data_IF_257793214678
#
_entry.id   IF_257793214678
#
_cell.length_a   1.000
_cell.length_b   1.000
_cell.length_c   1.000
_cell.angle_alpha   90.00
_cell.angle_beta   90.00
_cell.angle_gamma   90.00
#
_symmetry.space_group_name_H-M   'P 1'
#
loop_
_entity.id
_entity.type
_entity.pdbx_description
1 polymer ?
#
# COMPACT_ATOMS: atom_id res chain seq x y z
N UNK A 1 -22.31 -1.81 -14.64
CA UNK A 1 -23.58 -2.30 -14.34
C UNK A 1 -23.73 -4.03 -14.98
N UNK A 2 -22.94 -4.23 -15.81
CA UNK A 2 -23.08 -5.60 -16.30
C UNK A 2 -21.90 -6.43 -17.30
N UNK A 3 -21.06 -6.13 -16.07
CA UNK A 3 -19.48 -6.92 -15.63
C UNK A 3 -19.47 -7.34 -15.02
N UNK A 4 -19.73 -8.76 -14.87
CA UNK A 4 -18.99 -10.13 -13.38
C UNK A 4 -17.90 -9.83 -13.23
N UNK A 5 -16.98 -9.55 -13.36
CA UNK A 5 -15.45 -9.62 -13.47
C UNK A 5 -15.21 -8.86 -12.28
N UNK A 6 -14.08 -9.35 -11.79
CA UNK A 6 -13.48 -8.82 -10.86
C UNK A 6 -12.65 -7.43 -11.48
N UNK A 7 -12.70 -6.05 -10.87
CA UNK A 7 -12.55 -5.11 -10.69
C UNK A 7 -11.36 -4.99 -9.84
N UNK A 8 -9.97 -4.62 -9.86
CA UNK A 8 -9.03 -4.41 -9.23
C UNK A 8 -8.35 -2.79 -9.84
N UNK A 9 -8.05 -1.88 -8.67
CA UNK A 9 -7.58 -0.65 -9.02
C UNK A 9 -6.45 -0.13 -8.04
N UNK A 10 -5.40 0.53 -8.19
CA UNK A 10 -4.34 1.71 -7.45
C UNK A 10 -5.40 2.48 -6.93
N UNK A 11 -5.33 2.43 -5.62
CA UNK A 11 -5.79 3.71 -5.40
C UNK A 11 -5.02 4.79 -4.43
N UNK A 12 -5.01 5.89 -5.24
CA UNK A 12 -4.59 6.68 -4.73
C UNK A 12 -5.18 8.45 -5.62
N UNK A 13 -5.18 9.56 -5.03
CA UNK A 13 -6.01 10.95 -5.53
C UNK A 13 -4.97 11.56 -6.31
N UNK A 14 -4.97 11.63 -7.27
CA UNK A 14 -3.54 12.43 -7.96
C UNK A 14 -4.15 13.80 -8.13
N UNK A 15 -4.75 14.20 -7.75
CA UNK A 15 -4.95 16.11 -7.21
C UNK A 15 -4.45 16.42 -5.89
N UNK A 16 -4.68 15.27 -5.23
CA UNK A 16 -3.62 15.60 -3.58
C UNK A 16 -2.42 15.35 -3.72
N UNK A 17 -1.86 14.59 -4.70
CA UNK A 17 -0.34 14.05 -5.12
C UNK A 17 0.40 15.42 -5.68
N UNK A 18 -0.11 15.95 -6.72
CA UNK A 18 0.29 16.77 -7.56
C UNK A 18 0.11 18.33 -6.78
N UNK A 19 -0.63 18.42 -5.80
CA UNK A 19 -0.32 19.68 -4.52
C UNK A 19 0.47 19.32 -3.66
N UNK A 20 0.46 18.14 -2.77
CA UNK A 20 1.61 18.04 -2.35
C UNK A 20 2.94 18.28 -2.62
N UNK A 21 3.21 17.21 -4.32
CA UNK A 21 4.21 17.51 -4.86
C UNK A 21 4.85 19.21 -5.51
N UNK A 22 3.67 19.51 -5.52
CA UNK A 22 4.55 21.52 -6.01
C UNK A 22 4.38 21.61 -4.96
N UNK A 23 3.85 21.30 -3.44
CA UNK A 23 4.68 22.30 -2.35
C UNK A 23 6.16 21.80 -2.03
N UNK A 24 6.22 20.76 -2.13
CA UNK A 24 7.55 20.31 -2.10
C UNK A 24 8.63 20.24 -2.86
N UNK A 25 8.27 20.61 -4.25
CA UNK A 25 9.35 21.28 -5.22
C UNK A 25 9.50 22.54 -5.13
N UNK A 26 8.19 23.54 -4.54
CA UNK A 26 8.81 25.00 -3.96
C UNK A 26 10.12 24.74 -3.18
N UNK A 27 9.88 24.41 -1.97
CA UNK A 27 10.86 24.19 -0.84
C UNK A 27 11.81 23.52 -1.00
N UNK A 28 12.30 22.36 -1.96
CA UNK A 28 13.24 21.41 -1.91
C UNK A 28 14.30 21.50 -3.82
N UNK A 29 13.34 22.26 -4.52
CA UNK A 29 13.49 22.38 -5.69
C UNK A 29 13.43 20.23 -6.25
N UNK A 30 13.92 20.49 -7.40
CA UNK A 30 14.12 18.79 -7.68
C UNK A 30 14.47 17.74 -7.36
N UNK A 31 15.34 17.85 -6.57
CA UNK A 31 16.29 17.40 -5.20
C UNK A 31 15.36 16.88 -4.13
N UNK A 32 13.90 16.31 -4.00
CA UNK A 32 12.97 16.48 -2.70
C UNK A 32 13.80 15.42 -2.31
N UNK A 33 13.94 15.49 -1.12
CA UNK A 33 14.51 14.01 0.31
C UNK A 33 13.45 12.95 0.29
N UNK A 34 13.71 12.11 -0.30
CA UNK A 34 12.62 10.41 0.08
C UNK A 34 12.01 10.30 0.91
N UNK A 35 12.23 11.06 2.29
CA UNK A 35 11.68 11.03 3.59
C UNK A 35 10.07 12.10 3.28
N UNK A 36 10.39 12.65 2.22
CA UNK A 36 8.75 13.69 2.02
C UNK A 36 7.79 12.69 1.08
N UNK A 37 8.53 11.45 0.62
CA UNK A 37 7.78 10.74 -0.40
C UNK A 37 6.32 10.10 0.11
N UNK A 38 6.21 9.72 1.58
CA UNK A 38 4.84 9.46 2.33
C UNK A 38 3.88 10.74 2.54
N UNK A 39 4.98 11.98 2.37
CA UNK A 39 4.19 13.37 2.80
C UNK A 39 3.42 13.76 1.49
N UNK A 40 4.04 13.42 0.23
CA UNK A 40 3.65 14.05 -0.95
C UNK A 40 2.19 13.09 -0.93
N UNK A 41 2.80 11.50 -1.60
CA UNK A 41 1.61 10.18 -1.23
C UNK A 41 1.21 10.24 -0.07
N UNK A 42 0.17 11.11 0.16
CA UNK A 42 0.03 11.03 1.52
C UNK A 42 -1.48 10.13 2.07
N UNK A 43 -1.45 9.65 3.47
CA UNK A 43 -2.50 9.36 3.76
C UNK A 43 -3.72 9.27 3.28
N UNK A 44 -4.15 10.77 3.14
CA UNK A 44 -5.46 11.26 3.04
C UNK A 44 -5.81 11.16 1.43
N UNK A 45 -4.78 11.16 0.71
CA UNK A 45 -4.64 11.02 -1.39
C UNK A 45 -5.31 9.40 -0.93
N UNK A 46 -4.39 8.49 -0.30
CA UNK A 46 -5.01 7.02 -0.43
C UNK A 46 -6.45 7.27 -0.26
N UNK A 47 -6.61 7.66 1.01
CA UNK A 47 -8.15 7.66 2.03
C UNK A 47 -9.46 8.25 0.79
N UNK A 48 -8.56 9.47 0.22
CA UNK A 48 -9.54 9.96 -0.89
C UNK A 48 -10.05 9.14 -1.70
N UNK A 49 -9.09 8.41 -2.56
CA UNK A 49 -9.27 7.22 -3.58
C UNK A 49 -9.77 6.37 -3.76
N UNK A 50 -9.74 5.50 -2.35
CA UNK A 50 -10.35 4.20 -2.20
C UNK A 50 -11.73 4.37 -1.33
N UNK A 51 -11.96 5.93 -0.59
CA UNK A 51 -13.29 5.41 -0.50
C UNK A 51 -14.57 6.15 -1.21
N UNK A 52 -14.01 6.66 -2.27
CA UNK A 52 -14.82 6.84 -3.57
C UNK A 52 -14.79 5.61 -4.29
N UNK A 53 -13.93 5.01 -4.91
CA UNK A 53 -13.96 3.51 -5.32
C UNK A 53 -15.12 2.88 -4.79
N UNK A 54 -14.66 2.83 -3.24
CA UNK A 54 -15.13 1.48 -2.45
C UNK A 54 -16.76 1.97 -2.58
N UNK A 55 -17.37 3.02 -1.97
CA UNK A 55 -18.34 3.83 -2.24
C UNK A 55 -19.28 3.58 -3.38
N UNK A 56 -18.29 3.55 -4.95
CA UNK A 56 -18.62 3.41 -6.25
C UNK A 56 -19.37 1.84 -6.43
N UNK A 57 -18.41 0.95 -6.08
CA UNK A 57 -18.27 -0.50 -5.86
C UNK A 57 -19.57 -0.98 -5.24
N UNK A 58 -19.95 -0.63 -3.89
CA UNK A 58 -21.11 -0.72 -2.94
C UNK A 58 -22.55 -0.50 -3.75
N UNK A 59 -22.92 0.81 -4.44
CA UNK A 59 -23.63 1.33 -5.27
C UNK A 59 -23.83 0.87 -6.39
N UNK A 60 -23.07 0.35 -6.75
CA UNK A 60 -22.75 -0.38 -8.35
C UNK A 60 -23.23 -1.96 -7.95
N UNK A 61 -22.79 -2.40 -6.47
CA UNK A 61 -23.18 -3.52 -6.22
C UNK A 61 -22.02 -4.73 -7.24
N UNK A 62 -20.60 -3.78 -7.95
CA UNK A 62 -20.02 -4.34 -8.52
C UNK A 62 -18.66 -5.41 -7.42
N UNK A 63 -18.34 -6.15 -8.50
CA UNK A 63 -17.02 -6.78 -7.42
C UNK A 63 -15.32 -5.97 -7.59
N UNK A 64 -14.88 -5.72 -6.54
CA UNK A 64 -14.26 -4.58 -6.81
C UNK A 64 -12.68 -5.17 -5.58
N UNK A 65 -11.68 -4.91 -5.78
CA UNK A 65 -10.53 -5.47 -5.18
C UNK A 65 -9.36 -4.03 -5.24
N UNK A 66 -9.11 -3.74 -3.78
CA UNK A 66 -8.09 -2.58 -3.35
C UNK A 66 -6.89 -2.96 -3.42
N UNK A 67 -6.41 -2.67 -4.46
CA UNK A 67 -4.71 -2.73 -4.28
C UNK A 67 -3.75 -2.29 -3.61
N UNK A 68 -2.78 -2.74 -2.73
CA UNK A 68 -1.76 -2.28 -2.11
C UNK A 68 -1.92 -1.39 -0.94
N UNK A 69 -2.93 -1.28 -0.04
CA UNK A 69 -3.40 -1.12 1.26
C UNK A 69 -2.21 -0.04 2.36
N UNK A 70 -1.92 1.15 2.30
CA UNK A 70 -1.21 1.57 3.16
C UNK A 70 -1.52 2.59 4.14
N UNK A 71 -2.76 2.40 4.61
CA UNK A 71 -2.91 3.47 5.64
C UNK A 71 -4.13 2.73 6.83
N UNK A 72 -4.35 2.62 7.93
CA UNK A 72 -5.04 2.20 8.93
C UNK A 72 -6.30 2.72 8.48
N UNK A 73 -6.63 4.02 8.27
CA UNK A 73 -7.97 4.35 7.55
C UNK A 73 -8.65 4.05 6.94
N UNK A 74 -7.75 3.33 5.65
CA UNK A 74 -8.39 2.81 4.44
C UNK A 74 -9.27 1.76 5.41
N UNK A 75 -8.18 0.91 6.12
CA UNK A 75 -9.09 -0.57 6.51
C UNK A 75 -10.13 -0.28 7.44
N UNK A 76 -10.39 0.64 7.59
CA UNK A 76 -12.11 1.11 8.09
C UNK A 76 -13.10 1.04 7.27
N UNK A 77 -12.56 1.52 5.88
CA UNK A 77 -13.86 1.16 4.74
C UNK A 77 -14.30 -0.72 4.27
N UNK A 78 -13.31 -1.73 4.67
CA UNK A 78 -13.56 -2.87 4.68
C UNK A 78 -14.32 -3.57 5.55
N UNK A 79 -15.21 -4.41 5.17
CA UNK A 79 -15.97 -5.79 6.43
C UNK A 79 -15.13 -7.08 6.51
N UNK A 80 -15.32 -7.20 8.07
CA UNK A 80 -15.03 -8.64 8.39
C UNK A 80 -16.72 -9.52 8.58
N UNK A 81 -17.47 -9.25 8.26
CA UNK A 81 -18.86 -9.48 8.82
C UNK A 81 -19.41 -11.03 8.20
N UNK A 82 -18.55 -11.07 6.65
CA UNK A 82 -18.74 -12.06 5.67
C UNK A 82 -18.05 -12.71 5.71
N UNK A 83 -17.92 -13.99 5.37
CA UNK A 83 -16.63 -14.83 4.78
C UNK A 83 -16.35 -14.20 3.02
N UNK A 84 -14.87 -14.60 2.93
CA UNK A 84 -14.27 -14.20 1.88
C UNK A 84 -15.35 -14.55 0.37
N UNK A 85 -15.74 -15.46 0.39
CA UNK A 85 -16.82 -16.10 -0.82
C UNK A 85 -17.85 -15.75 -1.16
N UNK A 86 -18.23 -14.48 -0.34
CA UNK A 86 -19.53 -13.44 0.06
C UNK A 86 -18.92 -12.21 -0.12
N UNK A 87 -17.57 -11.97 -0.22
CA UNK A 87 -17.35 -10.61 -0.01
C UNK A 87 -17.24 -10.28 -1.61
N UNK A 88 -17.93 -8.74 -1.97
CA UNK A 88 -17.87 -8.31 -2.95
C UNK A 88 -16.11 -7.26 -3.56
N UNK A 89 -16.19 -6.76 -1.78
CA UNK A 89 -14.95 -5.65 -1.97
C UNK A 89 -14.09 -6.41 -0.65
N UNK A 90 -12.89 -6.71 -1.94
CA UNK A 90 -11.83 -6.97 -1.06
C UNK A 90 -10.55 -6.21 -0.91
N UNK A 91 -9.23 -6.73 -0.75
CA UNK A 91 -8.46 -5.71 -0.31
C UNK A 91 -6.76 -6.54 -0.25
N UNK A 92 -5.58 -6.35 -0.83
CA UNK A 92 -4.84 -6.77 -0.09
C UNK A 92 -3.38 -5.64 0.49
N UNK A 93 -2.84 -6.01 1.41
CA UNK A 93 -1.53 -5.79 2.26
C UNK A 93 -0.15 -6.13 1.28
N UNK A 94 0.58 -5.61 0.80
CA UNK A 94 2.12 -5.78 0.62
C UNK A 94 2.65 -5.62 1.65
N UNK A 95 3.92 -7.16 1.14
CA UNK A 95 5.01 -6.80 2.44
C UNK A 95 6.04 -5.97 2.70
N UNK A 96 5.93 -5.24 1.61
CA UNK A 96 6.57 -4.01 2.27
C UNK A 96 6.31 -3.12 2.96
N UNK A 97 4.68 -2.86 3.63
CA UNK A 97 3.59 -2.20 4.03
C UNK A 97 3.32 -3.01 5.13
N UNK A 98 3.86 -4.28 5.50
CA UNK A 98 3.65 -4.86 6.66
C UNK A 98 4.77 -4.44 7.26
N UNK A 99 6.23 -4.83 6.72
CA UNK A 99 7.66 -4.52 7.02
C UNK A 99 8.31 -3.49 7.49
N UNK A 100 7.92 -2.38 6.52
CA UNK A 100 8.56 -1.10 6.42
C UNK A 100 7.58 0.19 7.41
N UNK A 101 8.14 1.33 7.83
CA UNK A 101 7.71 2.43 8.52
C UNK A 101 8.50 3.91 7.82
N UNK A 102 7.79 5.12 7.61
CA UNK A 102 8.54 6.02 7.52
C UNK A 102 9.79 6.12 8.32
N UNK A 103 10.11 5.59 9.18
CA UNK A 103 11.17 5.99 9.84
C UNK A 103 12.39 5.07 9.20
N UNK A 104 12.25 4.33 8.32
CA UNK A 104 13.20 3.57 7.26
C UNK A 104 13.60 4.52 6.05
N UNK A 105 12.75 5.05 5.73
CA UNK A 105 13.31 6.13 4.90
C UNK A 105 14.58 6.90 5.05
N UNK A 106 14.99 7.01 6.06
CA UNK A 106 16.78 6.97 6.94
C UNK A 106 17.70 6.70 6.77
N UNK A 107 17.33 5.45 6.32
CA UNK A 107 18.40 3.99 6.52
C UNK A 107 18.18 3.32 4.95
N UNK A 108 17.02 3.47 4.69
CA UNK A 108 16.91 2.62 3.26
C UNK A 108 16.79 3.75 2.28
N UNK A 109 16.50 4.67 2.42
CA UNK A 109 16.36 6.04 1.28
C UNK A 109 15.67 5.29 0.01
N UNK A 110 15.78 5.40 -1.35
CA UNK A 110 14.84 5.63 -2.50
C UNK A 110 14.64 4.24 -2.54
N UNK A 111 15.62 3.45 -1.74
CA UNK A 111 15.31 1.45 -1.88
C UNK A 111 13.71 1.11 -1.26
N UNK A 112 13.58 2.16 -0.77
CA UNK A 112 12.04 2.14 -0.53
C UNK A 112 11.06 2.91 -0.95
N UNK A 113 11.48 3.60 -1.67
CA UNK A 113 10.37 4.20 -2.81
C UNK A 113 9.16 3.66 -3.29
N UNK A 114 7.91 3.52 -3.17
CA UNK A 114 6.88 2.62 -3.82
C UNK A 114 5.76 3.54 -3.72
N UNK A 115 4.50 2.98 -4.21
CA UNK A 115 3.69 3.50 -4.58
C UNK A 115 2.34 2.95 -4.50
N UNK A 116 1.44 2.75 -3.00
CA UNK A 116 1.55 3.63 -2.53
C UNK A 116 2.98 4.02 -1.19
N UNK A 117 3.64 4.81 -0.83
CA UNK A 117 4.28 5.17 0.22
C UNK A 117 4.26 4.68 1.59
N UNK A 118 5.14 3.82 1.87
CA UNK A 118 5.41 3.71 3.06
C UNK A 118 5.09 4.85 4.20
N UNK A 119 4.04 4.37 4.82
CA UNK A 119 3.61 5.07 6.14
C UNK A 119 3.78 4.76 7.93
N UNK A 120 3.47 5.59 8.59
CA UNK A 120 4.03 5.35 9.78
C UNK A 120 3.64 4.17 10.24
N UNK A 121 4.38 3.99 11.83
CA UNK A 121 4.55 3.25 12.34
C UNK A 121 2.84 2.05 12.83
N UNK A 122 2.03 3.60 12.98
CA UNK A 122 0.01 3.01 13.39
C UNK A 122 -0.04 2.85 12.16
N UNK A 123 -0.22 3.21 11.03
CA UNK A 123 -0.80 2.66 9.47
C UNK A 123 -0.21 1.49 9.57
N UNK A 124 1.11 1.06 9.67
CA UNK A 124 1.75 -0.53 9.74
C UNK A 124 0.95 -1.24 10.37
N UNK A 125 0.87 -0.88 11.60
CA UNK A 125 -0.15 -1.88 13.03
C UNK A 125 -1.43 -1.56 12.78
N UNK A 126 -2.18 -0.52 11.91
CA UNK A 126 -3.59 -1.02 11.85
C UNK A 126 -3.82 -1.58 10.40
N UNK A 127 -2.66 -2.09 9.63
CA UNK A 127 -2.87 -2.91 8.07
C UNK A 127 -2.83 -4.32 8.56
N UNK A 128 -1.52 -4.25 9.47
CA UNK A 128 -1.37 -6.03 10.67
C UNK A 128 -3.09 -6.26 10.90
N UNK A 129 -3.52 -5.30 11.79
CA UNK A 129 -4.59 -5.71 12.44
C UNK A 129 -5.51 -6.01 11.72
N UNK A 130 -6.32 -5.33 10.16
CA UNK A 130 -7.20 -5.40 10.09
C UNK A 130 -6.86 -7.13 8.73
N UNK A 131 -5.84 -7.40 8.19
CA UNK A 131 -5.10 -8.62 8.05
C UNK A 131 -5.34 -9.32 8.60
N UNK A 132 -5.31 -9.68 10.36
CA UNK A 132 -5.68 -10.53 10.76
C UNK A 132 -6.98 -10.65 11.56
N UNK A 133 -7.90 -9.86 11.30
CA UNK A 133 -8.96 -9.74 11.81
C UNK A 133 -9.93 -9.73 10.19
N UNK A 134 -9.67 -10.32 9.10
CA UNK A 134 -10.38 -10.48 8.51
C UNK A 134 -10.76 -9.12 7.27
N UNK A 135 -10.13 -8.38 7.67
CA UNK A 135 -10.54 -6.75 6.94
C UNK A 135 -9.57 -6.90 5.67
N UNK A 136 -8.85 -7.26 5.51
CA UNK A 136 -7.78 -6.90 5.08
C UNK A 136 -7.64 -8.89 4.23
N UNK A 137 -7.86 -9.36 2.88
CA UNK A 137 -7.80 -10.39 2.28
C UNK A 137 -6.96 -11.10 1.93
N UNK A 138 -5.93 -10.46 1.66
CA UNK A 138 -4.61 -11.06 0.79
C UNK A 138 -3.18 -10.32 0.88
N UNK A 139 -2.18 -11.01 0.97
CA UNK A 139 -0.66 -11.12 1.23
C UNK A 139 -0.35 -10.86 -0.26
N UNK A 140 -0.27 -10.01 -0.75
CA UNK A 140 0.48 -9.50 -2.11
C UNK A 140 2.27 -9.21 -2.14
N UNK A 141 2.86 -8.75 -3.26
CA UNK A 141 4.27 -8.11 -3.36
C UNK A 141 4.50 -6.79 -4.07
N UNK A 142 3.50 -6.53 -4.63
CA UNK A 142 3.54 -5.25 -5.73
C UNK A 142 5.53 -5.29 -6.24
N UNK A 143 5.64 -6.73 -6.90
CA UNK A 143 6.97 -6.59 -7.43
C UNK A 143 6.85 -5.85 -8.57
N UNK A 144 7.31 -4.65 -8.80
CA UNK A 144 8.12 -3.64 -9.30
C UNK A 144 9.47 -3.04 -9.50
N UNK A 145 10.41 -4.36 -10.07
CA UNK A 145 12.01 -4.10 -9.54
C UNK A 145 12.69 -3.32 -10.61
N UNK A 146 13.20 -2.46 -10.13
CA UNK A 146 14.50 -1.16 -10.98
C UNK A 146 15.88 -1.79 -10.60
N UNK A 147 16.57 -1.50 -11.17
CA UNK A 147 18.28 -1.52 -10.85
C UNK A 147 18.67 -0.45 -9.85
N UNK A 148 19.77 -0.71 -9.40
CA UNK A 148 20.01 0.43 -8.35
C UNK A 148 20.64 2.13 -9.67
N UNK A 149 21.02 1.65 -10.31
CA UNK A 149 21.18 2.56 -11.06
C UNK A 149 20.00 3.57 -11.10
N UNK A 150 18.84 2.88 -11.56
CA UNK A 150 17.43 3.75 -11.78
C UNK A 150 17.48 4.33 -10.57
N UNK A 151 17.40 3.59 -9.77
CA UNK A 151 16.73 3.91 -8.53
C UNK A 151 18.07 5.36 -8.07
N UNK A 152 19.14 5.45 -8.60
CA UNK A 152 20.36 6.33 -7.78
C UNK A 152 19.99 7.54 -8.36
N UNK A 153 19.36 7.66 -8.95
CA UNK A 153 18.93 9.50 -9.58
C UNK A 153 18.72 10.35 -8.57
N UNK A 154 19.13 11.80 -8.83
CA UNK A 154 19.01 12.63 -8.03
C UNK A 154 17.62 13.33 -7.53
N UNK A 155 16.89 13.43 -8.62
CA UNK A 155 15.64 14.53 -9.19
C UNK A 155 14.58 13.36 -8.42
N UNK A 156 13.64 13.81 -7.79
CA UNK A 156 12.78 12.77 -7.13
C UNK A 156 11.88 12.00 -8.06
N UNK A 157 11.53 12.75 -9.22
CA UNK A 157 10.79 12.54 -10.01
C UNK A 157 10.96 11.69 -11.00
N UNK A 158 12.54 11.81 -11.22
CA UNK A 158 13.61 10.56 -11.57
C UNK A 158 13.43 9.01 -10.90
N UNK A 159 13.37 9.48 -9.89
CA UNK A 159 13.49 7.79 -8.98
C UNK A 159 12.46 7.28 -9.19
N UNK A 160 12.51 6.15 -9.86
CA UNK A 160 11.09 4.92 -9.67
C UNK A 160 10.69 4.58 -8.63
N UNK A 161 9.33 4.14 -8.31
CA UNK A 161 8.81 3.82 -7.01
C UNK A 161 8.89 1.90 -7.54
N UNK A 162 8.53 1.62 -7.12
CA UNK A 162 9.29 -0.08 -7.06
C UNK A 162 9.89 -0.45 -6.21
N UNK A 163 10.22 -2.21 -6.27
CA UNK A 163 11.27 -2.80 -5.54
C UNK A 163 11.61 -4.15 -6.32
N UNK A 164 12.33 -5.17 -6.08
CA UNK A 164 11.98 -6.60 -6.35
C UNK A 164 11.64 -7.25 -4.87
N UNK A 165 10.58 -7.69 -5.05
CA UNK A 165 9.76 -8.95 -4.24
C UNK A 165 9.71 -10.13 -4.08
N UNK A 166 9.25 -10.76 -5.27
CA UNK A 166 8.53 -11.64 -5.32
C UNK A 166 9.35 -12.68 -5.09
N UNK A 167 11.13 -12.19 -4.62
CA UNK A 167 12.11 -14.02 -4.22
C UNK A 167 12.13 -13.39 -2.63
N UNK A 168 11.91 -12.34 -2.01
CA UNK A 168 11.91 -11.87 -0.65
C UNK A 168 10.66 -12.46 -0.05
N UNK A 169 9.25 -12.34 -0.61
CA UNK A 169 7.79 -11.96 -0.02
C UNK A 169 7.94 -13.21 0.95
N UNK A 170 7.76 -14.52 0.68
CA UNK A 170 7.83 -15.36 1.64
C UNK A 170 8.64 -15.57 2.53
N UNK A 171 10.23 -15.91 2.57
CA UNK A 171 10.77 -15.25 3.99
C UNK A 171 10.62 -14.03 4.58
N UNK A 172 10.37 -13.18 3.95
CA UNK A 172 9.81 -11.49 4.92
C UNK A 172 8.27 -12.06 5.74
N UNK A 173 7.50 -13.04 4.94
CA UNK A 173 6.14 -13.10 5.50
C UNK A 173 6.33 -14.43 7.02
N UNK A 174 6.60 -15.18 6.73
CA UNK A 174 7.43 -16.21 7.33
C UNK A 174 7.89 -15.33 8.82
N UNK A 175 9.00 -14.92 8.77
CA UNK A 175 9.84 -14.20 9.41
C UNK A 175 8.64 -13.25 10.56
N UNK A 176 7.80 -12.41 9.89
CA UNK A 176 6.91 -11.67 10.59
C UNK A 176 5.79 -11.90 10.89
N UNK A 177 5.31 -13.14 10.96
CA UNK A 177 4.51 -13.87 11.08
C UNK A 177 5.16 -14.76 12.67
N UNK A 178 6.20 -15.58 12.56
CA UNK A 178 6.93 -15.61 13.56
C UNK A 178 7.29 -15.03 14.60
N UNK A 179 7.93 -13.78 14.30
CA UNK A 179 8.07 -12.70 14.99
C UNK A 179 7.12 -12.55 16.02
N UNK A 180 5.35 -12.26 15.56
CA UNK A 180 4.67 -11.92 16.10
C UNK A 180 3.84 -13.10 16.82
N UNK A 181 4.16 -14.16 16.36
CA UNK A 181 3.50 -15.64 17.64
C UNK A 181 2.43 -16.07 16.14
N UNK A 182 2.03 -15.79 15.19
CA UNK A 182 0.86 -15.88 14.26
C UNK A 182 1.34 -17.12 13.68
N UNK A 183 0.11 -18.13 14.41
CA UNK A 183 0.22 -19.39 13.49
C UNK A 183 0.45 -19.24 11.62
N UNK A 184 1.41 -20.48 11.36
CA UNK A 184 1.14 -20.70 9.34
C UNK A 184 0.21 -20.73 8.79
N UNK A 185 -0.52 -21.62 9.19
CA UNK A 185 -2.08 -21.77 8.69
C UNK A 185 -3.15 -20.35 8.37
N UNK A 186 -2.20 -19.48 9.26
CA UNK A 186 -3.00 -17.76 9.35
C UNK A 186 -2.29 -17.15 7.96
N UNK A 187 -0.90 -17.63 7.42
CA UNK A 187 -0.27 -17.11 6.70
C UNK A 187 -1.00 -17.43 5.64
N UNK A 188 -0.91 -18.71 5.11
CA UNK A 188 -1.65 -19.74 4.23
C UNK A 188 -2.80 -19.07 3.67
N UNK A 189 -3.51 -18.81 4.68
CA UNK A 189 -5.22 -18.55 4.48
C UNK A 189 -5.16 -17.13 3.45
N UNK A 190 -3.59 -15.96 3.74
CA UNK A 190 -4.07 -14.64 2.97
C UNK A 190 -2.89 -14.65 1.83
#
# INVERSE_FOLDING_TARGET
>A
RNVSTLIAAHCEDEQTIRQNLAHYLSLYGPEIPVACHPLIRSAEACYLSSSRAIALARQTGARFHVFHLSTAKETELLDNTLPLSQKKITAEACIHHLWFTDKDYQEKGVLIKWNPAVKTEQDREGIWQALLDNRIDVIATDHAPHTLEEKGQKEYQKIPSGAPLVQHALVAALTMFAERGIPLERLVEK
#
